data_IF_218430094477
#
_entry.id   IF_218430094477
#
_cell.length_a   1.000
_cell.length_b   1.000
_cell.length_c   1.000
_cell.angle_alpha   90.00
_cell.angle_beta   90.00
_cell.angle_gamma   90.00
#
_symmetry.space_group_name_H-M   'P 1'
#
loop_
_entity.id
_entity.type
_entity.pdbx_description
1 polymer ?
#
# COMPACT_ATOMS: atom_id res chain seq x y z
N UNK A 1 -2.19 -11.70 21.15
CA UNK A 1 -1.10 -10.18 20.97
C UNK A 1 -1.57 -9.57 21.62
N UNK A 2 -2.73 -9.14 22.13
CA UNK A 2 -3.33 -8.03 22.88
C UNK A 2 -3.28 -8.58 24.74
N UNK A 3 -3.44 -10.00 24.68
CA UNK A 3 -3.40 -10.74 25.59
C UNK A 3 -1.87 -10.78 26.97
N UNK A 4 -0.74 -10.97 25.58
CA UNK A 4 0.38 -10.87 25.56
C UNK A 4 1.16 -9.69 25.74
N UNK A 5 0.19 -8.61 26.05
CA UNK A 5 1.00 -7.56 25.93
C UNK A 5 1.93 -6.89 24.71
N UNK A 6 1.67 -7.25 23.89
CA UNK A 6 2.32 -6.94 22.11
C UNK A 6 2.16 -6.00 21.59
N UNK A 7 2.78 -5.39 20.79
CA UNK A 7 2.35 -4.03 20.01
C UNK A 7 2.58 -5.66 18.36
N UNK A 8 1.46 -4.98 17.74
CA UNK A 8 1.21 -5.58 16.68
C UNK A 8 0.74 -5.15 15.31
N UNK A 9 1.69 -5.65 13.60
CA UNK A 9 1.89 -5.55 13.08
C UNK A 9 0.85 -6.54 11.95
N UNK A 10 -0.18 -5.93 11.11
CA UNK A 10 -0.52 -6.42 10.41
C UNK A 10 -0.12 -6.35 8.85
N UNK A 11 0.38 -7.35 8.44
CA UNK A 11 1.11 -7.23 7.22
C UNK A 11 0.01 -7.82 5.95
N UNK A 12 -0.79 -8.58 6.31
CA UNK A 12 -1.68 -8.94 5.87
C UNK A 12 -3.47 -8.05 5.30
N UNK A 13 -3.93 -8.83 4.20
CA UNK A 13 -4.92 -7.88 3.54
C UNK A 13 -6.36 -8.15 4.69
N UNK A 14 -5.80 -8.28 5.64
CA UNK A 14 -7.18 -8.60 6.50
C UNK A 14 -7.45 -7.07 7.44
N UNK A 15 -7.87 -6.54 7.58
CA UNK A 15 -8.77 -5.16 7.83
C UNK A 15 -9.22 -5.43 9.47
N UNK A 16 -7.70 -5.22 10.57
CA UNK A 16 -7.87 -4.75 12.07
C UNK A 16 -7.37 -3.31 12.11
N UNK A 17 -6.34 -2.76 11.90
CA UNK A 17 -6.31 -1.28 12.11
C UNK A 17 -7.27 -0.82 11.80
N UNK A 18 -7.63 -0.70 10.53
CA UNK A 18 -8.96 0.16 9.78
C UNK A 18 -10.07 0.31 10.60
N UNK A 19 -10.30 -0.99 12.11
CA UNK A 19 -11.47 -1.16 12.40
C UNK A 19 -11.10 -1.05 13.89
N UNK A 20 -12.29 0.62 13.60
CA UNK A 20 -12.88 0.98 14.94
C UNK A 20 -12.91 -0.05 16.37
N UNK A 21 -13.27 -1.39 16.34
CA UNK A 21 -13.39 -2.14 17.16
C UNK A 21 -12.64 -2.67 17.88
N UNK A 22 -11.06 -3.19 16.96
CA UNK A 22 -9.78 -3.30 17.62
C UNK A 22 -8.65 -1.87 17.22
N UNK A 23 -8.95 -1.07 17.34
CA UNK A 23 -8.61 0.40 17.56
C UNK A 23 -8.28 0.52 18.93
N UNK A 24 -9.87 0.43 19.60
CA UNK A 24 -10.01 0.69 20.58
C UNK A 24 -9.44 -0.31 21.88
N UNK A 25 -9.71 -1.58 21.44
CA UNK A 25 -9.00 -2.18 21.97
C UNK A 25 -7.59 -2.43 22.19
N UNK A 26 -7.02 -1.85 21.12
CA UNK A 26 -5.16 -1.58 21.74
C UNK A 26 -4.93 -0.35 22.17
N UNK A 27 -6.07 0.41 22.41
CA UNK A 27 -6.19 1.77 22.46
C UNK A 27 -6.25 1.59 24.19
N UNK A 28 -6.94 0.75 24.59
CA UNK A 28 -7.46 0.45 26.05
C UNK A 28 -5.88 0.01 26.77
N UNK A 29 -5.38 -1.11 26.09
CA UNK A 29 -4.26 -1.42 26.45
C UNK A 29 -2.79 -0.78 26.59
N UNK A 30 -2.97 0.21 25.57
CA UNK A 30 -1.93 1.08 25.54
C UNK A 30 -1.04 0.56 24.93
N UNK A 31 -0.98 -0.68 23.86
CA UNK A 31 -0.60 -1.26 22.80
C UNK A 31 -0.40 -0.31 21.86
N UNK A 32 0.41 -0.33 20.67
CA UNK A 32 0.34 0.19 19.77
C UNK A 32 0.25 -0.68 18.54
N UNK A 33 -0.45 -0.44 17.67
CA UNK A 33 -0.84 -1.20 16.33
C UNK A 33 -0.61 -0.54 14.78
N UNK A 34 0.01 -1.43 13.67
CA UNK A 34 0.25 -0.72 12.64
C UNK A 34 -0.76 -1.89 11.49
N UNK A 35 -1.13 -1.42 10.70
CA UNK A 35 -1.79 -1.87 9.54
C UNK A 35 -2.59 -0.87 8.66
N UNK A 36 -3.23 -2.18 7.97
CA UNK A 36 -3.11 -2.94 6.96
C UNK A 36 -2.97 -3.54 5.60
N UNK A 37 -2.49 -4.06 5.14
CA UNK A 37 -1.59 -5.05 4.26
C UNK A 37 -0.72 -3.91 3.79
N UNK A 38 1.02 -4.92 4.22
CA UNK A 38 2.17 -4.21 4.08
C UNK A 38 2.39 -3.59 2.39
N UNK A 39 3.19 -2.95 1.99
CA UNK A 39 3.10 -2.14 0.90
C UNK A 39 5.15 -2.81 1.12
N UNK A 40 5.94 -2.48 -0.36
CA UNK A 40 6.81 -2.84 -0.86
C UNK A 40 7.66 -1.38 -0.46
N UNK A 41 9.17 -1.47 0.03
CA UNK A 41 9.64 -0.38 -0.67
C UNK A 41 9.68 0.05 -2.01
N UNK A 42 9.92 -0.65 -3.08
CA UNK A 42 10.07 0.08 -4.47
C UNK A 42 8.81 -1.24 -4.64
N UNK A 43 7.39 -1.25 -5.23
CA UNK A 43 6.79 -1.88 -6.09
C UNK A 43 5.43 -1.26 -6.79
N UNK A 44 4.73 -2.30 -7.24
CA UNK A 44 3.94 -2.07 -8.48
C UNK A 44 3.12 -0.69 -8.00
N UNK A 45 2.74 -0.89 -6.84
CA UNK A 45 1.54 -0.09 -6.50
C UNK A 45 1.88 1.51 -5.75
N UNK A 46 3.40 1.84 -5.30
CA UNK A 46 4.44 2.62 -5.25
C UNK A 46 4.55 3.45 -6.52
N UNK A 47 4.98 2.78 -8.01
CA UNK A 47 5.41 3.23 -8.54
C UNK A 47 3.90 3.69 -9.46
N UNK A 48 3.06 2.91 -9.63
CA UNK A 48 1.75 3.31 -10.25
C UNK A 48 1.47 5.08 -9.61
N UNK A 49 1.24 4.55 -8.11
CA UNK A 49 0.93 6.10 -7.53
C UNK A 49 1.52 7.14 -8.10
N UNK A 50 2.89 7.30 -7.59
CA UNK A 50 3.66 8.23 -8.35
C UNK A 50 3.82 9.06 -9.59
N UNK A 51 3.64 7.74 -10.99
CA UNK A 51 3.26 8.19 -12.15
C UNK A 51 1.89 8.58 -12.02
N UNK A 52 0.78 8.36 -11.38
CA UNK A 52 -0.40 8.62 -11.49
C UNK A 52 -0.13 10.28 -10.97
N UNK A 53 0.42 10.45 -10.12
CA UNK A 53 0.86 11.82 -9.29
C UNK A 53 1.39 12.80 -9.92
N UNK A 54 2.54 12.13 -10.83
CA UNK A 54 3.14 13.09 -11.70
C UNK A 54 2.39 13.54 -13.25
N UNK A 55 1.17 12.73 -13.72
CA UNK A 55 0.33 13.13 -14.50
C UNK A 55 -0.61 14.62 -13.81
N UNK A 56 -0.97 14.43 -12.73
CA UNK A 56 -1.77 15.37 -12.30
C UNK A 56 -0.98 16.63 -12.10
N UNK A 57 0.45 16.51 -11.61
CA UNK A 57 1.14 17.30 -11.47
C UNK A 57 1.44 18.50 -12.31
N UNK A 58 1.70 17.54 -13.61
CA UNK A 58 2.16 18.10 -15.03
C UNK A 58 0.67 18.43 -15.70
N UNK A 59 -0.39 18.56 -15.25
CA UNK A 59 -1.54 18.44 -16.01
C UNK A 59 -1.85 17.73 -16.88
N UNK A 60 -1.33 16.49 -17.12
CA UNK A 60 -2.15 15.32 -18.09
C UNK A 60 -2.82 14.93 -17.39
N UNK A 61 -4.32 15.01 -18.29
CA UNK A 61 -5.05 14.25 -17.75
C UNK A 61 -5.31 12.52 -17.64
N UNK A 62 -5.26 11.41 -16.61
CA UNK A 62 -5.03 10.26 -16.89
C UNK A 62 -6.63 9.87 -17.44
N UNK A 63 -6.66 9.35 -18.41
CA UNK A 63 -8.20 8.68 -19.15
C UNK A 63 -7.97 7.22 -18.48
N UNK A 64 -7.09 6.50 -18.93
CA UNK A 64 -7.66 5.36 -18.18
C UNK A 64 -6.13 4.58 -17.47
N UNK A 65 -6.17 3.49 -17.08
CA UNK A 65 -4.71 3.00 -16.44
C UNK A 65 -5.12 1.22 -16.17
N UNK A 66 -4.23 0.44 -16.30
CA UNK A 66 -4.39 -0.99 -15.81
C UNK A 66 -3.05 -0.73 -15.41
N UNK A 67 -2.66 -2.01 -14.48
CA UNK A 67 -1.76 -2.68 -13.85
C UNK A 67 -1.56 -4.36 -13.56
N UNK A 68 -1.08 -4.93 -14.40
CA UNK A 68 -1.19 -6.14 -14.11
C UNK A 68 0.15 -7.22 -13.23
N UNK A 69 -0.08 -7.99 -12.69
CA UNK A 69 0.75 -8.65 -11.84
C UNK A 69 0.93 -9.59 -12.07
N UNK A 70 2.01 -10.06 -11.83
CA UNK A 70 2.13 -12.25 -11.77
C UNK A 70 3.31 -12.69 -11.21
N UNK A 71 3.57 -13.85 -10.33
CA UNK A 71 4.74 -14.00 -9.67
C UNK A 71 4.64 -15.46 -9.17
N UNK A 72 5.69 -15.91 -8.32
CA UNK A 72 6.00 -17.21 -8.53
C UNK A 72 5.77 -17.86 -7.03
N UNK A 73 5.82 -16.92 -6.09
CA UNK A 73 5.83 -17.04 -4.85
C UNK A 73 4.04 -17.32 -4.16
N UNK A 74 4.00 -17.77 -3.15
CA UNK A 74 2.38 -18.67 -1.94
C UNK A 74 1.85 -17.63 -2.38
N UNK A 75 2.04 -16.15 -1.83
CA UNK A 75 0.88 -15.17 -1.96
C UNK A 75 0.13 -15.02 -3.48
N UNK A 76 0.70 -14.94 -4.71
CA UNK A 76 0.23 -15.61 -5.99
C UNK A 76 -0.24 -16.65 -6.27
N UNK A 77 0.17 -17.94 -5.41
CA UNK A 77 -0.82 -19.08 -5.73
C UNK A 77 -2.18 -18.64 -4.72
N UNK A 78 -1.70 -18.34 -3.50
CA UNK A 78 -3.07 -18.00 -2.89
C UNK A 78 -4.05 -17.15 -3.27
N UNK A 79 -4.09 -16.07 -4.34
CA UNK A 79 -4.79 -15.13 -5.20
C UNK A 79 -5.43 -15.96 -6.51
N UNK A 80 -5.14 -17.26 -6.82
CA UNK A 80 -5.79 -17.93 -7.58
C UNK A 80 -7.25 -18.29 -6.91
N UNK A 81 -7.58 -18.42 -5.70
CA UNK A 81 -8.50 -18.43 -5.08
C UNK A 81 -9.50 -16.89 -5.52
N UNK A 82 -10.55 -16.68 -6.09
CA UNK A 82 -11.42 -15.51 -6.69
C UNK A 82 -12.18 -14.86 -5.43
N UNK A 83 -12.38 -15.38 -4.64
CA UNK A 83 -12.89 -14.88 -2.98
C UNK A 83 -12.05 -14.06 -2.21
N UNK A 84 -10.70 -14.41 -2.37
CA UNK A 84 -9.64 -13.09 -1.66
C UNK A 84 -9.22 -12.20 -2.55
N UNK A 85 -9.52 -12.11 -3.54
CA UNK A 85 -9.33 -11.64 -5.27
C UNK A 85 -10.05 -10.08 -4.46
N UNK A 86 -10.96 -9.93 -4.08
CA UNK A 86 -12.26 -9.02 -3.91
C UNK A 86 -11.50 -7.48 -3.19
N UNK A 87 -11.16 -7.74 -2.06
CA UNK A 87 -10.37 -7.02 -1.06
C UNK A 87 -9.42 -6.36 -1.81
N UNK A 88 -8.52 -7.35 -2.19
CA UNK A 88 -7.48 -7.01 -2.82
C UNK A 88 -7.22 -6.01 -4.50
N UNK A 89 -8.80 -5.97 -4.65
CA UNK A 89 -8.64 -5.72 -6.10
C UNK A 89 -9.14 -3.96 -5.56
N UNK A 90 -9.67 -3.87 -4.56
CA UNK A 90 -10.37 -2.44 -3.84
C UNK A 90 -9.21 -1.79 -3.37
N UNK A 91 -8.45 -2.09 -2.43
CA UNK A 91 -7.43 -1.62 -1.79
C UNK A 91 -6.05 -1.25 -2.67
N UNK A 92 -6.15 -1.93 -3.61
CA UNK A 92 -5.06 -1.28 -4.92
C UNK A 92 -5.44 -0.26 -6.04
N UNK A 93 -7.15 -0.36 -6.13
CA UNK A 93 -6.93 0.37 -6.86
C UNK A 93 -7.64 1.88 -6.22
N UNK A 94 -7.98 1.84 -5.35
CA UNK A 94 -7.92 3.23 -4.24
C UNK A 94 -6.93 3.85 -3.95
N UNK A 95 -5.80 2.77 -3.87
CA UNK A 95 -4.27 3.58 -3.60
C UNK A 95 -3.93 4.29 -4.66
N UNK A 96 -4.67 3.73 -5.97
CA UNK A 96 -3.95 4.46 -6.92
C UNK A 96 -4.63 5.46 -7.49
N UNK A 97 -6.27 5.32 -7.47
CA UNK A 97 -6.83 6.51 -8.05
C UNK A 97 -7.46 7.89 -6.81
N UNK A 98 -7.02 7.25 -5.51
CA UNK A 98 -6.56 8.17 -4.88
C UNK A 98 -5.72 9.36 -4.67
N UNK A 99 -4.69 9.56 -6.17
CA UNK A 99 -4.00 10.02 -6.50
C UNK A 99 -4.40 11.19 -7.32
N UNK A 100 -5.56 11.56 -7.61
CA UNK A 100 -6.15 11.89 -8.80
C UNK A 100 -6.98 12.80 -8.28
N UNK A 101 -7.59 14.20 -8.88
CA UNK A 101 -8.67 14.87 -8.08
C UNK A 101 -10.10 15.01 -8.08
N UNK A 102 -10.18 13.85 -9.09
CA UNK A 102 -11.15 13.22 -10.13
C UNK A 102 -11.33 12.04 -10.45
N UNK A 103 -12.78 11.25 -10.56
CA UNK A 103 -13.16 9.63 -10.70
C UNK A 103 -12.77 8.99 -11.94
N UNK A 104 -12.21 8.26 -11.96
CA UNK A 104 -11.70 7.21 -13.47
C UNK A 104 -13.38 6.43 -13.26
N UNK A 105 -13.70 6.54 -14.55
CA UNK A 105 -14.86 5.22 -14.73
C UNK A 105 -14.26 3.55 -13.96
N UNK A 106 -14.78 2.86 -13.73
CA UNK A 106 -14.60 1.88 -13.35
C UNK A 106 -14.11 0.65 -14.70
N UNK A 107 -14.39 0.85 -15.45
CA UNK A 107 -14.06 0.21 -16.62
C UNK A 107 -12.90 0.93 -17.38
N UNK A 108 -12.34 2.01 -16.50
CA UNK A 108 -11.32 2.89 -17.22
C UNK A 108 -9.76 2.57 -16.18
N UNK A 109 -10.05 1.69 -15.15
CA UNK A 109 -9.27 1.57 -13.70
C UNK A 109 -9.22 -0.18 -13.86
N UNK A 110 -7.97 -1.17 -14.50
CA UNK A 110 -7.67 -1.85 -13.87
C UNK A 110 -6.63 -2.40 -13.30
N UNK A 111 -6.98 -2.69 -11.92
CA UNK A 111 -5.34 -2.78 -11.06
C UNK A 111 -6.00 -4.28 -10.20
N UNK A 112 -5.19 -5.34 -10.72
CA UNK A 112 -5.76 -6.81 -10.03
C UNK A 112 -3.97 -7.49 -10.33
N UNK A 113 -4.42 -8.24 -9.72
CA UNK A 113 -3.44 -9.75 -9.83
C UNK A 113 -3.61 -10.73 -10.78
N UNK A 114 -2.72 -10.83 -11.08
CA UNK A 114 -3.01 -11.46 -12.90
C UNK A 114 -3.04 -12.81 -12.48
N UNK A 115 -1.98 -13.51 -12.50
CA UNK A 115 -1.64 -14.84 -12.32
C UNK A 115 -0.56 -15.29 -11.66
N UNK A 116 -0.02 -16.77 -11.32
CA UNK A 116 0.64 -17.65 -10.87
C UNK A 116 1.77 -18.11 -11.97
N UNK A 117 2.56 -18.20 -11.75
CA UNK A 117 3.94 -18.81 -12.54
C UNK A 117 5.00 -19.32 -11.66
N UNK A 118 4.58 -20.61 -11.53
CA UNK A 118 5.78 -21.30 -10.28
C UNK A 118 7.40 -21.05 -10.29
N UNK A 119 7.82 -21.55 -11.40
CA UNK A 119 9.09 -21.26 -11.73
C UNK A 119 9.83 -19.85 -11.66
N UNK A 120 8.96 -18.90 -11.46
CA UNK A 120 9.54 -17.23 -10.93
C UNK A 120 10.09 -17.14 -9.80
N UNK A 121 9.71 -18.36 -8.68
CA UNK A 121 9.99 -18.72 -7.51
C UNK A 121 9.21 -17.04 -6.50
N UNK A 122 10.18 -16.16 -5.83
CA UNK A 122 10.04 -15.19 -5.30
C UNK A 122 9.87 -13.77 -6.32
N UNK A 123 10.17 -14.02 -7.22
CA UNK A 123 10.13 -12.95 -8.34
C UNK A 123 8.75 -12.85 -8.66
N UNK A 124 8.87 -11.35 -8.72
CA UNK A 124 6.92 -10.43 -9.25
C UNK A 124 7.37 -9.34 -10.08
N UNK A 125 6.64 -9.90 -11.18
CA UNK A 125 6.66 -8.45 -12.54
C UNK A 125 5.28 -8.26 -12.55
N UNK A 126 5.62 -6.47 -13.05
CA UNK A 126 4.53 -6.23 -12.96
C UNK A 126 4.75 -5.08 -14.22
N UNK A 127 3.29 -4.88 -15.18
CA UNK A 127 3.41 -4.21 -16.20
C UNK A 127 2.39 -2.88 -15.95
N UNK A 128 2.55 -2.08 -16.04
CA UNK A 128 1.77 -0.41 -15.95
C UNK A 128 1.82 0.18 -17.35
N UNK A 129 0.13 0.32 -17.36
CA UNK A 129 0.07 1.03 -18.68
C UNK A 129 -1.03 2.27 -18.36
N UNK A 130 -0.58 3.43 -18.91
CA UNK A 130 -1.12 4.61 -18.65
C UNK A 130 -1.46 5.35 -19.81
N UNK A 131 -2.61 5.74 -20.03
CA UNK A 131 -2.95 6.43 -21.49
C UNK A 131 -3.70 7.53 -20.79
N UNK A 132 -3.13 8.72 -21.17
CA UNK A 132 -3.83 10.14 -20.98
C UNK A 132 -3.78 11.02 -22.02
N UNK A 133 -4.07 12.55 -21.83
CA UNK A 133 -4.37 13.28 -22.49
C UNK A 133 -3.62 14.84 -22.62
N UNK A 134 -3.07 15.41 -23.28
CA UNK A 134 -1.71 16.16 -22.83
C UNK A 134 -2.97 17.49 -23.35
N UNK A 135 -2.38 18.97 -23.37
CA UNK A 135 -2.50 19.93 -23.96
C UNK A 135 -2.97 19.18 -25.76
N UNK A 136 -3.84 20.12 -25.96
CA UNK A 136 -4.05 20.40 -27.58
C UNK A 136 -4.87 18.82 -28.00
N UNK A 137 -5.46 18.42 -26.73
CA UNK A 137 -6.09 17.20 -27.05
C UNK A 137 -5.08 15.82 -27.78
N UNK A 138 -3.50 16.00 -27.06
CA UNK A 138 -2.87 15.32 -27.61
C UNK A 138 -2.92 13.57 -27.07
N UNK A 139 -2.86 12.31 -27.26
CA UNK A 139 -2.51 11.78 -26.84
C UNK A 139 -1.19 11.22 -25.81
N UNK A 140 -1.19 11.15 -24.48
CA UNK A 140 0.09 10.34 -24.04
C UNK A 140 -0.06 9.41 -23.77
N UNK A 141 1.17 8.28 -24.02
CA UNK A 141 0.78 7.08 -23.63
C UNK A 141 1.73 6.71 -22.73
N UNK A 142 2.53 6.01 -21.36
CA UNK A 142 3.31 5.61 -21.13
C UNK A 142 3.12 3.84 -20.48
N UNK A 143 4.34 3.39 -20.45
CA UNK A 143 4.18 1.72 -20.45
C UNK A 143 5.77 1.55 -19.60
N UNK A 144 5.41 1.06 -18.70
CA UNK A 144 6.41 0.51 -17.71
C UNK A 144 6.67 -1.09 -17.09
N UNK A 145 7.55 -1.55 -17.33
CA UNK A 145 7.57 -3.07 -16.44
C UNK A 145 8.47 -2.86 -15.37
N UNK A 146 8.09 -3.51 -14.37
CA UNK A 146 8.93 -3.60 -13.41
C UNK A 146 8.92 -5.20 -12.85
N UNK A 147 10.44 -5.54 -12.48
CA UNK A 147 10.77 -7.14 -11.69
C UNK A 147 11.28 -6.37 -10.04
N UNK A 148 10.67 -7.51 -9.28
CA UNK A 148 11.30 -7.29 -7.73
C UNK A 148 11.46 -8.72 -7.35
N UNK A 149 12.22 -8.63 -6.01
CA UNK A 149 11.85 -9.98 -5.69
C UNK A 149 11.16 -9.90 -4.46
N UNK A 150 9.98 -9.99 -4.26
CA UNK A 150 8.78 -9.40 -3.36
C UNK A 150 9.03 -9.73 -2.02
N UNK A 151 9.67 -10.55 -1.39
CA UNK A 151 10.23 -10.46 0.17
C UNK A 151 11.10 -9.49 0.47
N UNK A 152 12.33 -9.65 -0.37
CA UNK A 152 13.10 -9.09 0.24
C UNK A 152 13.16 -7.50 0.60
N UNK A 153 11.85 -6.93 -0.65
CA UNK A 153 11.32 -6.01 -1.31
C UNK A 153 10.14 -5.44 0.35
N UNK A 154 9.98 -6.47 0.89
CA UNK A 154 8.54 -6.20 1.78
C UNK A 154 9.23 -5.80 3.45
N UNK A 155 10.10 -7.03 3.34
CA UNK A 155 11.20 -7.28 4.56
C UNK A 155 11.34 -5.79 4.96
N UNK A 156 12.45 -4.91 4.34
CA UNK A 156 12.68 -3.70 4.56
C UNK A 156 11.72 -3.07 4.74
N UNK A 157 10.62 -3.07 4.67
CA UNK A 157 9.09 -1.84 4.88
C UNK A 157 8.77 -2.49 6.81
N UNK A 158 8.64 -3.89 6.66
CA UNK A 158 8.49 -4.68 8.10
C UNK A 158 9.36 -4.50 8.88
N UNK A 159 10.78 -4.13 8.63
CA UNK A 159 11.87 -3.80 9.83
C UNK A 159 11.74 -2.47 10.43
N UNK A 160 11.33 -1.82 9.63
CA UNK A 160 11.25 -0.25 10.10
C UNK A 160 9.35 0.21 10.45
N UNK A 161 8.48 -0.56 10.16
CA UNK A 161 7.36 -0.59 11.08
C UNK A 161 7.40 -1.65 12.08
N UNK A 162 8.88 -2.50 12.40
CA UNK A 162 9.17 -3.30 14.03
C UNK A 162 9.40 -2.15 14.81
N UNK A 163 10.47 -1.29 13.82
CA UNK A 163 11.44 0.14 14.90
C UNK A 163 10.33 1.03 15.11
N UNK A 164 9.44 1.27 14.62
CA UNK A 164 7.97 2.35 14.93
C UNK A 164 7.15 1.85 16.05
N UNK A 165 7.00 0.67 16.39
CA UNK A 165 6.26 -0.04 17.35
C UNK A 165 6.71 -0.08 18.62
N UNK A 166 8.59 -0.28 18.41
CA UNK A 166 9.58 0.26 19.44
C UNK A 166 9.24 1.12 19.84
N UNK A 167 9.81 2.09 19.10
CA UNK A 167 9.77 3.29 19.75
C UNK A 167 8.35 3.86 20.39
N UNK A 168 7.01 3.53 19.66
CA UNK A 168 5.49 3.63 20.67
C UNK A 168 5.84 2.94 21.86
N UNK A 169 6.30 2.00 22.16
CA UNK A 169 6.11 1.20 23.29
C UNK A 169 7.31 1.17 24.25
N UNK A 170 7.91 2.14 24.14
CA UNK A 170 8.99 2.90 24.99
C UNK A 170 8.39 4.03 25.12
N UNK A 171 7.58 4.89 24.37
CA UNK A 171 6.66 6.18 24.92
C UNK A 171 5.67 5.97 25.82
N UNK A 172 5.27 4.51 25.31
CA UNK A 172 3.91 4.08 25.95
C UNK A 172 2.54 4.49 25.17
N UNK A 173 2.70 4.70 23.80
CA UNK A 173 1.73 5.10 22.73
C UNK A 173 1.73 3.66 22.80
N UNK A 174 -0.51 3.98 22.63
CA UNK A 174 -1.03 2.66 22.34
C UNK A 174 -2.02 3.46 21.48
N UNK A 175 -2.87 2.44 20.80
CA UNK A 175 -3.74 2.50 19.95
C UNK A 175 -3.14 2.10 18.51
N UNK A 176 -3.93 2.94 17.45
CA UNK A 176 -3.28 2.85 15.76
C UNK A 176 -2.19 4.32 15.71
N UNK A 177 -1.03 3.62 14.89
CA UNK A 177 0.16 4.68 14.75
C UNK A 177 -0.11 4.53 13.92
N UNK A 178 -1.18 6.04 13.27
CA UNK A 178 -1.72 6.16 11.88
C UNK A 178 -0.62 6.79 10.98
N UNK A 179 0.28 7.34 11.56
CA UNK A 179 1.85 7.67 10.63
C UNK A 179 2.75 6.96 9.67
N UNK A 180 2.54 5.59 10.70
CA UNK A 180 3.30 5.03 10.38
C UNK A 180 2.55 3.27 9.06
N UNK A 181 1.34 3.29 9.89
CA UNK A 181 0.27 2.94 8.98
C UNK A 181 0.30 3.66 7.78
N UNK A 182 0.00 4.50 7.48
CA UNK A 182 -0.11 5.31 6.18
C UNK A 182 0.94 5.26 5.61
N UNK A 183 1.99 5.22 5.96
CA UNK A 183 3.31 5.22 5.17
C UNK A 183 3.51 3.71 4.45
N UNK A 184 3.60 2.96 5.85
CA UNK A 184 3.87 1.76 5.72
C UNK A 184 2.60 0.68 4.81
N UNK A 185 1.54 0.65 4.71
CA UNK A 185 0.60 0.15 4.55
C UNK A 185 -0.63 0.24 3.46
N UNK A 186 -1.34 -0.21 2.50
CA UNK A 186 -1.88 0.05 1.74
C UNK A 186 -3.20 0.48 2.11
N UNK A 187 -3.72 0.06 3.06
CA UNK A 187 -5.48 0.14 3.73
C UNK A 187 -4.77 0.84 5.23
N UNK A 188 -4.54 1.32 5.21
CA UNK A 188 -4.27 2.00 6.95
C UNK A 188 -5.55 2.87 7.41
N UNK A 189 -5.70 3.19 8.88
CA UNK A 189 -6.43 3.26 9.47
C UNK A 189 -6.94 4.88 8.94
N UNK A 190 -6.05 5.77 8.47
CA UNK A 190 -6.21 7.27 8.12
C UNK A 190 -5.21 6.96 6.79
N UNK A 191 -5.17 7.65 5.69
CA UNK A 191 -4.47 7.50 4.11
C UNK A 191 -4.64 9.47 4.16
N UNK A 192 -2.81 9.54 4.37
CA UNK A 192 -2.15 10.41 3.71
C UNK A 192 -1.67 10.93 2.35
N UNK A 193 -1.39 11.58 1.24
CA UNK A 193 -0.63 11.74 0.85
C UNK A 193 0.98 10.89 1.13
N UNK A 194 1.51 10.54 0.00
CA UNK A 194 3.03 9.62 0.37
C UNK A 194 3.97 10.63 0.79
N UNK A 195 4.25 11.66 0.18
CA UNK A 195 4.96 13.12 1.07
C UNK A 195 4.38 13.28 2.65
N UNK A 196 3.07 13.60 2.50
CA UNK A 196 2.97 13.69 3.72
C UNK A 196 3.03 12.97 5.40
N UNK A 197 2.41 11.84 4.66
CA UNK A 197 2.77 10.36 5.55
C UNK A 197 4.60 10.02 5.77
N UNK A 198 5.21 10.27 4.53
CA UNK A 198 6.88 10.25 5.37
C UNK A 198 7.23 11.57 6.36
N UNK A 199 6.59 12.19 5.85
CA UNK A 199 6.95 13.63 6.47
C UNK A 199 6.46 13.37 8.19
N UNK A 200 5.51 13.03 8.42
CA UNK A 200 4.85 12.99 9.78
C UNK A 200 5.80 11.77 10.12
N UNK A 201 6.22 10.59 9.73
CA UNK A 201 6.80 9.42 10.21
C UNK A 201 8.12 9.94 10.54
N UNK A 202 9.17 10.46 10.09
CA UNK A 202 9.64 11.54 10.11
C UNK A 202 9.66 12.37 11.39
N UNK A 203 8.97 12.82 11.81
CA UNK A 203 8.06 13.66 12.91
C UNK A 203 7.83 12.71 13.81
N UNK A 204 7.54 11.70 13.94
CA UNK A 204 7.41 10.45 15.12
C UNK A 204 8.18 10.14 15.61
N UNK A 205 9.27 9.70 14.70
CA UNK A 205 10.66 8.89 15.04
C UNK A 205 11.14 10.25 15.76
N UNK A 206 11.38 11.54 15.56
CA UNK A 206 12.15 12.85 15.99
C UNK A 206 11.50 12.83 17.25
N UNK A 207 10.47 12.89 17.20
CA UNK A 207 9.69 13.50 18.25
C UNK A 207 9.97 12.89 20.10
N UNK A 208 10.74 13.70 20.30
CA UNK A 208 10.97 13.75 21.95
C UNK A 208 9.24 13.84 23.08
N UNK A 209 8.21 14.23 22.43
CA UNK A 209 7.72 14.60 23.51
C UNK A 209 6.74 13.70 24.11
#
# INVERSE_FOLDING_TARGET
VLEAGCGFINCVPVFIASQGYWRKRFEDRKLPIIGDDIKSQVGATIVHRVLTHLFDQRGVRLDRTYQLNFGGNTDFYNMLERERLESKKISKTNAVTSQLPYQLADTDVHVGPSDYVPWLTDRKWCYIRMEGTTFGDVPLNLELKLEVWDSPNSAGVVIDAIRCIKIALDRGIGGALYAPSSYFMKTPPEQYSDDEARRKVEAFIVDQA
#
